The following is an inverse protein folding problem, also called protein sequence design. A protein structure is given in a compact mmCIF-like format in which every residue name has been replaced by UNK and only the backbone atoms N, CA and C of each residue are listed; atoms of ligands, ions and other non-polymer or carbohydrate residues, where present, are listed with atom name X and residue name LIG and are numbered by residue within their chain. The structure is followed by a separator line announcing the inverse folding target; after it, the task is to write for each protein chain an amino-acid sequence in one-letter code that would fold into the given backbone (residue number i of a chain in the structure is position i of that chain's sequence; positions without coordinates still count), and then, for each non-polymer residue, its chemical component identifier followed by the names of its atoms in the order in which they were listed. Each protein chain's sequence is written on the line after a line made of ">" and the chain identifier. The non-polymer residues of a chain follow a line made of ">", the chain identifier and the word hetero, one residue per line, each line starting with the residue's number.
data_IF_478128028418
#
_entry.id   IF_478128028418
#
_cell.length_a   1.000
_cell.length_b   1.000
_cell.length_c   1.000
_cell.angle_alpha   90.00
_cell.angle_beta   90.00
_cell.angle_gamma   90.00
#
_symmetry.space_group_name_H-M   'P 1'
#
loop_
_entity.id
_entity.type
_entity.pdbx_description
1 polymer ?
#
# COMPACT_ATOMS: atom_id res chain seq x y z
N UNK A 1 -31.24 -11.87 -13.17
CA UNK A 1 -30.68 -11.14 -11.60
C UNK A 1 -29.86 -11.94 -11.09
N UNK A 2 -28.49 -11.51 -10.91
CA UNK A 2 -27.54 -12.31 -10.74
C UNK A 2 -26.51 -11.91 -9.82
N UNK A 3 -26.62 -12.31 -8.77
CA UNK A 3 -25.62 -11.33 -7.41
C UNK A 3 -24.78 -12.63 -7.03
N UNK A 4 -23.23 -12.19 -7.58
CA UNK A 4 -22.54 -13.11 -7.52
C UNK A 4 -20.86 -12.42 -6.87
N UNK A 5 -21.73 -12.32 -5.52
CA UNK A 5 -20.26 -12.03 -4.12
C UNK A 5 -19.19 -12.79 -4.04
N UNK A 6 -18.52 -12.69 -5.00
CA UNK A 6 -17.42 -13.57 -4.79
C UNK A 6 -16.18 -13.29 -3.43
N UNK A 7 -16.57 -13.14 -2.28
CA UNK A 7 -15.25 -13.32 -1.70
C UNK A 7 -14.66 -14.85 -1.66
N UNK A 8 -13.36 -14.23 -2.07
CA UNK A 8 -12.46 -15.20 -2.32
C UNK A 8 -11.88 -16.12 -1.08
N UNK A 9 -11.83 -16.99 -0.96
CA UNK A 9 -12.27 -18.09 -0.12
C UNK A 9 -10.35 -18.21 1.10
N UNK A 10 -10.59 -17.93 2.04
CA UNK A 10 -10.01 -17.84 3.16
C UNK A 10 -8.92 -19.65 3.36
N UNK A 11 -7.52 -19.40 2.64
CA UNK A 11 -6.71 -20.38 2.89
C UNK A 11 -5.87 -19.89 3.78
N UNK A 12 -6.52 -20.76 4.82
CA UNK A 12 -5.87 -20.79 6.12
C UNK A 12 -4.49 -21.99 6.56
N UNK A 13 -3.35 -22.03 6.85
CA UNK A 13 -2.44 -23.42 6.74
C UNK A 13 -1.24 -22.88 5.99
N UNK A 14 0.06 -22.15 6.30
CA UNK A 14 1.22 -22.90 6.22
C UNK A 14 2.07 -21.93 4.99
N UNK A 15 2.70 -20.95 5.07
CA UNK A 15 3.71 -20.63 4.95
C UNK A 15 3.95 -19.17 4.59
N UNK A 16 4.93 -18.42 5.77
CA UNK A 16 5.59 -17.37 5.62
C UNK A 16 5.00 -16.27 4.44
N UNK A 17 3.88 -15.65 4.05
CA UNK A 17 3.25 -15.65 2.84
C UNK A 17 4.08 -15.08 1.71
N UNK A 18 3.49 -15.13 0.85
CA UNK A 18 3.87 -14.10 -0.63
C UNK A 18 2.98 -12.98 -0.01
N UNK A 19 3.44 -11.23 -0.97
CA UNK A 19 2.83 -10.72 -0.82
C UNK A 19 1.63 -10.62 -1.98
N UNK A 20 0.33 -9.99 -1.13
CA UNK A 20 -0.52 -9.74 -2.09
C UNK A 20 -1.08 -8.54 -1.82
N UNK A 21 -2.01 -7.90 -2.67
CA UNK A 21 -2.69 -6.70 -2.97
C UNK A 21 -4.02 -6.67 -3.09
N UNK A 22 -4.47 -6.30 -2.59
CA UNK A 22 -6.44 -5.86 -2.61
C UNK A 22 -6.46 -4.50 -3.01
N UNK A 23 -7.34 -4.59 -3.59
CA UNK A 23 -7.89 -3.23 -4.08
C UNK A 23 -9.40 -2.60 -3.34
N UNK A 24 -9.43 -1.58 -3.10
CA UNK A 24 -11.05 -1.50 -2.66
C UNK A 24 -10.54 0.18 -3.08
N UNK A 25 -12.46 0.51 -3.33
CA UNK A 25 -12.36 2.40 -3.89
C UNK A 25 -13.31 2.93 -2.67
N UNK A 26 -12.87 4.27 -2.03
CA UNK A 26 -13.69 4.72 -1.40
C UNK A 26 -14.01 6.32 -1.50
N UNK A 27 -15.11 6.46 -2.46
CA UNK A 27 -15.19 7.63 -3.56
C UNK A 27 -14.32 7.26 -4.56
N UNK A 28 -13.12 8.77 -4.24
CA UNK A 28 -12.40 8.89 -5.51
C UNK A 28 -11.17 8.17 -5.25
N UNK A 29 -10.94 7.82 -4.26
CA UNK A 29 -9.51 7.26 -3.10
C UNK A 29 -9.94 5.94 -3.47
N UNK A 30 -8.04 5.05 -4.27
CA UNK A 30 -8.03 3.86 -4.48
C UNK A 30 -7.26 3.32 -2.98
N UNK A 31 -7.23 2.59 -2.11
CA UNK A 31 -6.99 1.82 -0.99
C UNK A 31 -6.71 0.84 -1.06
N UNK A 32 -5.26 0.47 -0.97
CA UNK A 32 -4.52 -0.99 -1.82
C UNK A 32 -3.82 -1.53 -0.20
N UNK A 33 -4.88 -2.79 -0.24
CA UNK A 33 -4.54 -3.49 1.43
C UNK A 33 -3.47 -4.42 0.79
N UNK A 34 -2.42 -4.48 1.69
CA UNK A 34 -1.15 -4.64 1.43
C UNK A 34 -1.09 -5.84 2.53
N UNK A 35 -0.69 -7.19 1.79
CA UNK A 35 -0.70 -8.39 3.41
C UNK A 35 0.56 -9.51 2.14
N UNK A 36 1.44 -10.06 3.83
CA UNK A 36 2.52 -11.07 3.52
C UNK A 36 3.65 -10.14 3.78
N UNK A 37 4.67 -10.33 2.92
CA UNK A 37 6.42 -9.96 2.85
C UNK A 37 6.69 -8.85 1.89
N UNK A 38 6.95 -7.83 2.31
CA UNK A 38 7.40 -6.68 1.32
C UNK A 38 9.21 -6.88 1.33
N UNK A 39 9.46 -8.00 0.84
CA UNK A 39 10.80 -8.78 0.28
C UNK A 39 11.27 -8.47 -1.02
N UNK A 40 13.04 -8.16 -1.24
CA UNK A 40 13.42 -8.34 -2.48
C UNK A 40 12.84 -9.54 -3.57
N UNK A 41 12.52 -9.57 -4.59
CA UNK A 41 11.55 -10.60 -5.68
C UNK A 41 10.55 -10.40 -5.94
N UNK A 42 9.45 -11.23 -5.59
CA UNK A 42 7.74 -11.11 -6.18
C UNK A 42 7.25 -10.01 -5.36
N UNK A 43 7.73 -9.80 -4.38
CA UNK A 43 6.85 -8.82 -3.47
C UNK A 43 6.96 -7.29 -4.02
N UNK A 44 7.87 -6.72 -3.83
CA UNK A 44 8.55 -5.65 -4.24
C UNK A 44 8.24 -5.14 -5.97
N UNK A 45 8.42 -6.41 -6.46
CA UNK A 45 7.60 -6.58 -8.60
C UNK A 45 6.32 -6.21 -8.25
N UNK A 46 5.63 -7.33 -7.58
CA UNK A 46 3.93 -6.81 -7.87
C UNK A 46 3.64 -5.54 -6.98
N UNK A 47 4.05 -4.96 -6.62
CA UNK A 47 3.90 -3.39 -6.04
C UNK A 47 4.15 -2.46 -7.01
N UNK A 48 5.53 -2.67 -7.53
CA UNK A 48 6.03 -2.11 -8.31
C UNK A 48 4.68 -1.89 -9.74
N UNK A 49 4.63 -3.21 -10.27
CA UNK A 49 4.14 -3.21 -11.57
C UNK A 49 2.47 -2.78 -11.00
N UNK A 50 1.69 -3.08 -10.35
CA UNK A 50 0.66 -2.73 -9.58
C UNK A 50 0.40 -1.01 -9.87
N UNK A 51 1.97 -0.50 -9.26
CA UNK A 51 1.23 1.27 -8.84
C UNK A 51 1.37 1.78 -10.55
N UNK A 52 2.15 1.47 -10.94
CA UNK A 52 2.28 1.73 -12.54
C UNK A 52 1.44 1.80 -13.21
N UNK A 53 0.70 0.19 -13.82
CA UNK A 53 -1.01 0.17 -14.00
C UNK A 53 -2.05 0.78 -13.50
N UNK A 54 -1.81 1.60 -12.14
CA UNK A 54 -2.61 2.31 -12.12
C UNK A 54 -2.28 4.09 -11.71
N UNK A 55 -1.00 4.26 -12.19
CA UNK A 55 -1.09 5.67 -12.79
C UNK A 55 -1.35 5.60 -14.00
N UNK A 56 -1.03 4.34 -14.96
CA UNK A 56 -1.36 4.85 -16.42
C UNK A 56 -3.15 4.51 -16.73
N UNK A 57 -4.06 4.39 -15.72
CA UNK A 57 -5.30 4.41 -15.31
C UNK A 57 -5.74 5.72 -15.00
N UNK A 58 -4.97 6.62 -14.67
CA UNK A 58 -5.48 7.81 -14.10
C UNK A 58 -5.63 7.54 -12.75
N UNK A 59 -5.32 6.91 -12.06
CA UNK A 59 -5.62 7.11 -10.52
C UNK A 59 -4.41 7.66 -10.02
N UNK A 60 -5.11 8.94 -8.89
CA UNK A 60 -3.75 9.91 -8.60
C UNK A 60 -4.26 9.83 -7.04
N UNK A 61 -5.23 9.05 -6.34
CA UNK A 61 -5.29 9.43 -5.07
C UNK A 61 -5.61 7.97 -4.23
N UNK A 62 -4.56 7.59 -4.00
CA UNK A 62 -3.84 6.04 -3.21
C UNK A 62 -3.76 6.33 -1.62
N UNK A 63 -4.24 5.38 -1.70
CA UNK A 63 -3.62 4.99 0.10
C UNK A 63 -3.14 3.50 -0.07
N UNK A 64 -1.99 3.15 0.63
CA UNK A 64 -1.48 1.98 1.42
C UNK A 64 -1.94 1.63 2.72
N UNK A 65 -2.45 0.55 2.81
CA UNK A 65 -2.84 0.06 4.44
C UNK A 65 -1.46 -1.13 4.26
N UNK A 66 -0.93 -1.44 5.31
CA UNK A 66 0.46 -1.73 5.81
C UNK A 66 -0.18 -2.77 6.93
N UNK A 67 -1.24 -2.39 7.31
CA UNK A 67 -1.91 -3.81 8.28
C UNK A 67 -1.63 -5.10 8.16
N UNK A 68 -1.70 -5.68 7.15
CA UNK A 68 -1.78 -6.98 6.64
C UNK A 68 -0.26 -7.24 6.26
N UNK A 69 0.64 -6.66 6.55
CA UNK A 69 2.80 -6.65 6.05
C UNK A 69 2.99 -7.20 7.20
N UNK A 70 3.32 -8.55 7.44
CA UNK A 70 4.01 -9.56 8.39
C UNK A 70 5.24 -9.02 8.40
N UNK A 71 6.41 -8.23 7.09
CA UNK A 71 7.51 -8.49 7.44
C UNK A 71 7.92 -7.34 6.52
N UNK A 72 8.92 -6.87 6.61
CA UNK A 72 9.39 -5.81 5.27
C UNK A 72 11.32 -5.78 5.45
N UNK A 73 12.00 -5.83 4.47
CA UNK A 73 13.65 -5.84 4.93
C UNK A 73 14.02 -4.10 3.53
N UNK A 74 15.19 -3.90 3.47
CA UNK A 74 15.43 -2.70 2.81
C UNK A 74 15.37 -2.61 1.56
N UNK A 75 14.86 -3.64 0.80
CA UNK A 75 14.23 -4.04 -0.21
C UNK A 75 12.81 -3.32 -0.56
N UNK A 76 12.29 -4.16 0.55
CA UNK A 76 10.63 -3.16 0.63
C UNK A 76 10.17 -2.24 0.81
N UNK A 77 11.29 -1.43 2.28
CA UNK A 77 10.97 0.23 2.42
C UNK A 77 11.71 0.76 0.88
N UNK A 78 12.06 0.37 0.30
CA UNK A 78 13.05 0.81 -0.59
C UNK A 78 11.77 1.44 -2.02
N UNK A 79 10.81 0.06 -2.19
CA UNK A 79 9.61 -0.07 -2.91
C UNK A 79 8.49 1.05 -2.51
N UNK A 80 8.57 1.14 -1.13
CA UNK A 80 7.39 2.17 -0.72
C UNK A 80 7.93 3.19 -1.23
N UNK A 81 9.05 3.60 -1.19
CA UNK A 81 9.78 5.29 -1.34
C UNK A 81 9.79 5.11 -2.54
N UNK A 82 10.08 4.00 -3.62
CA UNK A 82 10.01 4.09 -5.14
C UNK A 82 8.10 4.57 -5.23
N UNK A 83 7.60 3.68 -4.96
CA UNK A 83 6.01 3.56 -4.99
C UNK A 83 5.45 5.48 -4.38
N UNK A 84 5.95 5.62 -4.17
CA UNK A 84 5.71 7.16 -3.23
C UNK A 84 6.33 8.36 -4.46
N UNK A 85 7.38 8.21 -4.90
CA UNK A 85 7.81 9.22 -5.60
C UNK A 85 7.80 8.87 -6.88
N UNK A 86 7.04 7.60 -7.59
CA UNK A 86 6.60 7.52 -8.78
C UNK A 86 4.81 8.14 -8.52
N UNK A 87 4.08 8.05 -7.66
CA UNK A 87 2.95 8.47 -7.55
C UNK A 87 3.11 10.23 -7.64
N UNK A 88 4.20 11.24 -6.56
CA UNK A 88 3.84 12.37 -6.70
C UNK A 88 4.51 12.56 -8.04
N UNK A 89 5.27 12.35 -8.91
CA UNK A 89 5.70 12.86 -10.03
C UNK A 89 4.88 13.03 -10.94
N UNK A 90 3.93 12.21 -11.01
CA UNK A 90 2.55 12.24 -11.88
C UNK A 90 2.00 13.10 -11.45
N UNK A 91 1.82 14.25 -10.55
CA UNK A 91 0.84 14.56 -10.07
C UNK A 91 0.00 13.60 -9.20
N UNK A 92 0.48 13.18 -8.45
CA UNK A 92 -0.50 11.73 -7.76
C UNK A 92 -0.30 12.12 -6.15
N UNK A 93 -1.27 11.77 -5.10
CA UNK A 93 -0.91 11.98 -3.91
C UNK A 93 -1.13 10.36 -3.15
N UNK A 94 0.21 10.07 -2.68
CA UNK A 94 -0.05 8.73 -1.77
C UNK A 94 0.25 9.07 -0.13
N UNK A 95 -0.65 8.02 0.50
CA UNK A 95 -0.66 8.16 1.72
C UNK A 95 -0.81 6.76 2.25
N UNK A 96 -0.10 6.75 3.62
CA UNK A 96 0.35 5.18 4.26
C UNK A 96 -0.73 5.05 5.83
N UNK A 97 -1.41 4.18 5.39
CA UNK A 97 -2.53 3.97 6.66
C UNK A 97 -1.80 2.34 7.17
N UNK A 98 -1.88 2.22 9.19
CA UNK A 98 -1.65 1.14 9.80
C UNK A 98 -0.39 0.86 9.84
N UNK A 99 0.98 1.88 9.47
CA UNK A 99 2.31 1.16 9.59
C UNK A 99 2.34 0.08 10.58
N UNK A 100 3.42 -0.74 10.43
CA UNK A 100 3.78 -1.91 11.15
C UNK A 100 4.97 -0.65 12.04
N UNK A 101 4.86 -1.59 13.29
CA UNK A 101 6.18 -0.62 14.19
C UNK A 101 7.56 -0.70 13.68
N UNK A 102 7.73 -1.41 12.82
CA UNK A 102 8.94 -1.79 12.41
C UNK A 102 9.12 -0.64 10.99
N UNK A 103 7.95 -1.00 10.20
CA UNK A 103 8.31 0.11 9.08
C UNK A 103 8.07 1.62 9.68
N UNK A 104 7.13 1.81 11.04
CA UNK A 104 7.81 3.07 11.64
C UNK A 104 9.48 3.33 12.12
N UNK A 105 9.75 2.55 12.68
CA UNK A 105 11.22 2.37 12.93
C UNK A 105 11.92 2.84 11.75
N UNK A 106 11.71 2.06 10.75
CA UNK A 106 12.61 2.08 9.85
C UNK A 106 12.39 3.77 8.78
N UNK A 107 11.16 4.07 8.76
CA UNK A 107 10.99 5.49 8.21
C UNK A 107 11.50 6.20 9.17
N UNK A 108 11.38 6.45 10.17
CA UNK A 108 12.14 7.13 11.40
C UNK A 108 13.43 7.29 11.11
N UNK A 109 14.27 6.36 10.98
CA UNK A 109 15.41 6.46 11.00
C UNK A 109 16.01 6.56 9.63
N UNK A 110 15.69 6.76 8.85
CA UNK A 110 15.79 6.95 7.20
C UNK A 110 15.20 8.52 6.96
N UNK A 111 14.56 9.67 7.71
CA UNK A 111 13.99 10.56 8.05
C UNK A 111 13.01 10.42 7.10
N UNK A 112 12.40 9.60 6.68
CA UNK A 112 11.80 9.54 5.81
C UNK A 112 10.17 9.92 6.22
N UNK A 113 9.91 9.23 7.13
CA UNK A 113 8.80 9.50 7.87
C UNK A 113 8.12 11.10 7.66
N UNK A 114 8.96 12.54 8.06
CA UNK A 114 8.46 13.28 7.31
C UNK A 114 8.16 13.76 5.84
N UNK A 115 8.74 12.74 5.14
CA UNK A 115 8.44 12.88 3.45
C UNK A 115 6.58 12.06 3.32
N UNK A 116 6.44 11.50 4.16
CA UNK A 116 5.23 10.55 3.69
C UNK A 116 4.07 11.18 5.04
N UNK A 117 2.94 10.95 4.17
CA UNK A 117 2.08 11.36 4.54
C UNK A 117 1.13 9.88 5.29
N UNK A 118 1.24 9.44 6.70
CA UNK A 118 0.62 8.74 7.38
C UNK A 118 -0.35 9.10 8.42
N UNK A 119 -1.01 8.29 8.37
CA UNK A 119 -2.15 8.43 9.39
C UNK A 119 -2.58 6.65 10.23
N UNK A 120 -3.32 6.62 11.53
CA UNK A 120 -3.84 5.95 11.85
C UNK A 120 -5.19 5.21 11.66
N UNK A 121 -5.80 5.94 11.09
CA UNK A 121 -6.80 5.38 10.51
C UNK A 121 -7.05 5.53 8.43
N UNK A 122 -7.86 4.60 7.94
CA UNK A 122 -7.98 4.65 6.82
C UNK A 122 -9.01 6.15 6.81
N UNK A 123 -10.05 6.69 7.27
CA UNK A 123 -10.92 7.32 7.72
C UNK A 123 -10.28 8.46 7.65
N UNK A 124 -9.47 8.76 8.43
CA UNK A 124 -8.50 9.97 8.23
C UNK A 124 -7.87 9.97 6.99
N UNK A 125 -6.99 9.01 6.48
CA UNK A 125 -6.36 9.33 5.05
C UNK A 125 -7.26 9.56 3.92
N UNK A 126 -8.83 8.92 4.57
CA UNK A 126 -9.93 9.27 3.23
C UNK A 126 -10.17 10.59 2.86
N UNK A 127 -10.13 11.26 4.19
CA UNK A 127 -10.85 12.40 4.41
C UNK A 127 -9.69 13.88 4.09
N UNK A 128 -8.39 13.39 4.04
CA UNK A 128 -7.35 14.63 4.21
C UNK A 128 -6.67 14.73 2.55
N UNK A 129 -7.82 13.61 1.67
CA UNK A 129 -7.98 14.13 0.07
C UNK A 129 -9.12 15.65 -0.19
N UNK A 130 -9.99 15.71 0.98
CA UNK A 130 -11.21 16.49 0.29
C UNK A 130 -10.45 18.02 1.02
N UNK A 131 -8.99 18.04 1.49
CA UNK A 131 -8.50 19.50 2.25
C UNK A 131 -7.48 20.38 1.30
#
# INVERSE_FOLDING_TARGET
>A
MWRGQGATQFSLIGRRAAMQIEERTVGEVLVLDLSGKLTIGEGDELLKDKINSLIQQGKRKLILSLEGVSYVDSAGLGEIVRTYTTVSRQGGQLKLVHLTKRIEDLLSITKLLTVFETYESEQEAVDSFAS
#
